data_IF_716443826641
#
_entry.id   IF_716443826641
#
_cell.length_a   1.000
_cell.length_b   1.000
_cell.length_c   1.000
_cell.angle_alpha   90.00
_cell.angle_beta   90.00
_cell.angle_gamma   90.00
#
_symmetry.space_group_name_H-M   'P 1'
#
loop_
_entity.id
_entity.type
_entity.pdbx_description
1 polymer ?
#
# COMPACT_ATOMS: atom_id res chain seq x y z
N UNK A 1 -4.91 -6.39 -3.26
CA UNK A 1 -3.33 -5.94 -3.45
C UNK A 1 -2.43 -7.42 -3.54
N UNK A 2 -2.16 -8.30 -2.58
CA UNK A 2 -1.28 -9.19 -2.32
C UNK A 2 -1.13 -10.12 -3.66
N UNK A 3 -1.74 -10.13 -4.55
CA UNK A 3 -2.29 -10.90 -6.02
C UNK A 3 -1.48 -10.15 -7.43
N UNK A 4 -1.33 -8.55 -6.90
CA UNK A 4 -0.93 -7.87 -7.67
C UNK A 4 0.63 -7.80 -7.50
N UNK A 5 0.94 -7.59 -6.23
CA UNK A 5 2.55 -7.35 -5.74
C UNK A 5 3.27 -8.85 -5.96
N UNK A 6 2.34 -9.78 -6.11
CA UNK A 6 2.82 -11.13 -6.74
C UNK A 6 3.29 -11.73 -8.24
N UNK A 7 2.77 -10.56 -8.83
CA UNK A 7 2.59 -11.06 -10.12
C UNK A 7 3.27 -9.55 -10.83
N UNK A 8 3.35 -8.66 -10.01
CA UNK A 8 4.93 -7.55 -10.31
C UNK A 8 6.07 -7.91 -10.65
N UNK A 9 7.01 -8.15 -11.73
CA UNK A 9 8.54 -8.36 -11.75
C UNK A 9 9.29 -7.49 -11.09
N UNK A 10 8.83 -6.28 -10.97
CA UNK A 10 10.01 -6.27 -9.41
C UNK A 10 9.93 -5.87 -8.40
N UNK A 11 9.22 -7.24 -7.89
CA UNK A 11 8.62 -7.54 -6.34
C UNK A 11 8.75 -9.17 -6.44
N UNK A 12 7.50 -9.82 -6.75
CA UNK A 12 7.13 -10.84 -6.49
C UNK A 12 6.47 -11.88 -5.38
N UNK A 13 6.97 -12.44 -5.41
CA UNK A 13 6.20 -13.36 -3.51
C UNK A 13 6.48 -13.17 -2.56
N UNK A 14 7.86 -12.55 -2.75
CA UNK A 14 8.66 -12.58 -1.04
C UNK A 14 8.37 -11.37 -0.64
N UNK A 15 7.57 -10.37 -1.37
CA UNK A 15 7.39 -9.01 -1.00
C UNK A 15 5.60 -8.61 -0.57
N UNK A 16 5.16 -9.78 -1.01
CA UNK A 16 3.80 -9.70 -0.21
C UNK A 16 3.19 -9.22 0.78
N UNK A 17 2.39 -8.46 1.48
CA UNK A 17 2.15 -7.50 2.60
C UNK A 17 1.77 -8.62 3.86
N UNK A 18 2.49 -8.85 4.78
CA UNK A 18 1.84 -9.57 5.51
C UNK A 18 0.42 -9.02 6.09
N UNK A 19 -0.21 -9.90 7.23
CA UNK A 19 -1.51 -8.93 7.93
C UNK A 19 -1.55 -8.37 9.28
N UNK A 20 -0.12 -8.65 10.02
CA UNK A 20 0.71 -7.32 10.62
C UNK A 20 -0.01 -6.09 10.92
N UNK A 21 0.16 -5.27 9.42
CA UNK A 21 -0.54 -4.08 9.56
C UNK A 21 -1.65 -3.94 9.85
N UNK A 22 -2.37 -4.46 9.45
CA UNK A 22 -3.61 -4.76 10.16
C UNK A 22 -4.46 -5.43 11.61
N UNK A 23 -3.02 -5.83 12.07
CA UNK A 23 -3.52 -5.79 13.91
C UNK A 23 -3.41 -4.75 14.51
N UNK A 24 -4.17 -5.41 15.51
CA UNK A 24 -3.74 -4.34 16.77
C UNK A 24 -4.47 -2.72 16.62
N UNK A 25 -4.67 -2.48 15.91
CA UNK A 25 -4.55 -1.11 14.98
C UNK A 25 -5.19 0.07 15.71
N UNK A 26 -3.89 1.02 16.20
CA UNK A 26 -3.68 2.38 17.37
C UNK A 26 -4.45 3.05 16.79
N UNK A 27 -5.65 3.14 15.94
CA UNK A 27 -6.21 4.31 15.70
C UNK A 27 -7.68 4.58 16.53
N UNK A 28 -8.42 5.74 16.14
CA UNK A 28 -9.70 5.88 16.77
C UNK A 28 -10.55 5.09 16.25
N UNK A 29 -11.33 4.33 17.55
CA UNK A 29 -12.61 3.97 17.25
C UNK A 29 -14.06 4.75 16.48
N UNK A 30 -13.63 6.10 16.56
CA UNK A 30 -14.15 6.89 15.91
C UNK A 30 -14.14 7.70 14.57
N UNK A 31 -13.38 6.46 13.64
CA UNK A 31 -13.15 6.42 12.35
C UNK A 31 -14.02 5.77 11.43
N UNK A 32 -14.00 5.72 10.44
CA UNK A 32 -14.99 4.66 9.37
C UNK A 32 -13.79 4.10 9.13
N UNK A 33 -14.07 2.93 8.63
CA UNK A 33 -13.17 1.91 7.79
C UNK A 33 -12.40 2.15 6.43
N UNK A 34 -13.33 3.44 5.93
CA UNK A 34 -12.69 3.96 4.67
C UNK A 34 -11.42 5.19 5.38
N UNK A 35 -11.36 5.50 6.34
CA UNK A 35 -10.57 6.66 6.95
C UNK A 35 -9.27 5.62 7.70
N UNK A 36 -9.94 4.34 8.48
CA UNK A 36 -8.70 3.77 8.77
C UNK A 36 -7.59 2.76 7.55
N UNK A 37 -8.66 2.76 6.63
CA UNK A 37 -7.74 2.38 5.43
C UNK A 37 -6.98 3.22 4.96
N UNK A 38 -7.26 4.30 4.74
CA UNK A 38 -6.37 5.36 4.19
C UNK A 38 -5.65 5.70 5.03
N UNK A 39 -5.58 5.67 6.29
CA UNK A 39 -4.42 5.67 8.02
C UNK A 39 -3.35 4.48 7.37
N UNK A 40 -3.80 3.21 7.67
CA UNK A 40 -3.21 2.14 7.35
C UNK A 40 -2.19 2.41 6.55
N UNK A 41 -2.79 3.08 4.60
CA UNK A 41 -1.86 2.93 3.81
C UNK A 41 -0.44 3.71 3.72
N UNK A 42 -1.13 5.33 4.51
CA UNK A 42 -0.40 6.35 4.44
C UNK A 42 0.94 5.64 5.45
N UNK A 43 0.67 5.54 6.64
CA UNK A 43 0.89 5.34 7.96
C UNK A 43 2.09 3.67 7.65
N UNK A 44 1.95 2.75 6.90
CA UNK A 44 2.82 1.38 7.20
C UNK A 44 2.81 1.23 5.64
N UNK A 45 1.67 1.19 4.68
CA UNK A 45 2.01 0.40 3.73
C UNK A 45 2.69 1.29 2.42
N UNK A 46 2.10 2.13 2.60
CA UNK A 46 2.81 3.66 0.88
C UNK A 46 4.67 3.80 1.76
N UNK A 47 4.80 4.17 2.88
CA UNK A 47 6.43 3.76 2.87
C UNK A 47 7.17 2.45 2.85
N UNK A 48 6.80 1.38 3.46
CA UNK A 48 7.05 0.19 3.04
C UNK A 48 7.16 -0.15 1.56
N UNK A 49 6.32 0.14 -0.13
CA UNK A 49 6.24 -0.08 -1.18
C UNK A 49 7.28 1.04 -1.66
N UNK A 50 7.61 2.43 -0.97
CA UNK A 50 8.57 3.58 -1.21
C UNK A 50 9.90 2.21 -1.31
N UNK A 51 10.02 2.00 -0.14
CA UNK A 51 11.55 1.47 -0.12
C UNK A 51 11.29 -0.08 -0.45
N UNK A 52 11.12 -0.40 -0.91
CA UNK A 52 10.66 -2.19 -2.06
C UNK A 52 11.08 -1.67 -3.98
N UNK A 53 10.41 -0.31 -4.23
CA UNK A 53 10.57 0.56 -5.80
C UNK A 53 11.60 1.23 -5.25
N UNK A 54 12.10 1.55 -4.51
CA UNK A 54 13.16 2.77 -4.20
C UNK A 54 14.19 2.56 -5.60
N UNK A 55 14.42 3.72 -6.49
CA UNK A 55 15.00 3.76 -7.51
C UNK A 55 14.82 2.36 -8.75
N UNK A 56 13.60 2.48 -8.86
CA UNK A 56 12.94 1.34 -9.90
C UNK A 56 12.50 2.27 -11.19
N UNK A 57 12.20 3.37 -10.49
CA UNK A 57 11.63 4.28 -11.61
C UNK A 57 10.08 4.19 -11.55
N UNK A 58 9.59 3.30 -10.96
CA UNK A 58 8.11 3.48 -11.07
C UNK A 58 7.13 3.19 -9.56
N UNK A 59 7.98 3.87 -8.82
CA UNK A 59 6.70 4.57 -7.67
C UNK A 59 5.46 5.14 -7.96
N UNK A 60 6.13 6.28 -9.35
CA UNK A 60 4.83 6.90 -9.67
C UNK A 60 3.49 6.02 -9.60
N UNK A 61 4.09 5.12 -10.95
CA UNK A 61 3.15 4.12 -11.15
C UNK A 61 2.26 2.85 -10.73
N UNK A 62 2.88 2.85 -9.74
CA UNK A 62 2.65 1.52 -8.89
C UNK A 62 2.08 1.78 -7.45
N UNK A 63 3.06 3.30 -6.83
CA UNK A 63 2.14 3.48 -5.47
C UNK A 63 1.14 4.58 -5.60
N UNK A 64 1.24 5.66 -6.77
CA UNK A 64 0.65 6.91 -6.94
C UNK A 64 1.28 7.81 -6.37
N UNK A 65 0.90 8.66 -7.36
CA UNK A 65 1.20 10.43 -7.03
C UNK A 65 0.28 11.48 -6.56
N UNK A 66 -0.08 12.73 -5.92
CA UNK A 66 -0.79 13.47 -6.12
C UNK A 66 -2.27 13.41 -6.88
N UNK A 67 -1.53 13.12 -7.84
CA UNK A 67 -2.77 13.33 -9.11
C UNK A 67 -3.15 12.17 -9.67
N UNK A 68 -2.60 10.93 -9.66
CA UNK A 68 -2.95 9.77 -9.72
C UNK A 68 -3.01 8.85 -8.93
N UNK A 69 -3.46 7.64 -8.51
CA UNK A 69 -3.83 6.30 -7.76
C UNK A 69 -3.12 5.36 -8.44
N UNK A 70 -2.43 5.05 -7.49
CA UNK A 70 -1.36 3.98 -8.38
C UNK A 70 -2.03 2.62 -8.61
N UNK A 71 -1.33 1.63 -8.76
CA UNK A 71 -1.64 0.47 -9.29
C UNK A 71 -1.89 -0.23 -7.55
N UNK A 72 -1.39 -0.32 -6.76
CA UNK A 72 -1.14 -0.57 -5.36
C UNK A 72 -2.25 0.40 -4.27
N UNK A 73 -2.53 1.12 -4.56
CA UNK A 73 -3.32 2.15 -4.13
C UNK A 73 -4.78 1.48 -4.04
N UNK A 74 -4.95 1.61 -5.44
CA UNK A 74 -6.26 1.05 -6.07
C UNK A 74 -6.33 -0.56 -5.42
N UNK A 75 -5.44 -1.41 -5.34
CA UNK A 75 -5.56 -2.73 -5.19
C UNK A 75 -5.27 -2.67 -3.41
N UNK A 76 -5.59 -1.80 -2.88
CA UNK A 76 -5.57 -1.87 -1.60
C UNK A 76 -6.53 -1.20 -1.05
N UNK A 77 -8.10 -0.55 -1.90
CA UNK A 77 -9.23 0.15 -1.87
C UNK A 77 -9.02 1.11 -1.26
N UNK A 78 -7.81 2.77 -1.45
CA UNK A 78 -7.70 3.65 -1.05
C UNK A 78 -8.13 4.58 -2.71
N UNK A 79 -8.62 5.28 -2.71
CA UNK A 79 -9.05 6.86 -3.20
C UNK A 79 -9.46 6.03 -4.90
#
# INVERSE_FOLDING_TARGET
>A
MNSQIAKEPLLGHDYQIGHAYLMNLKYATSLTVAEVRERVWDDCIRPLLQEYLRGTGKEAELIGSQEQAGTFEKAFGVR
#
